data_IF_847546235345
#
_entry.id   IF_847546235345
#
_cell.length_a   1.000
_cell.length_b   1.000
_cell.length_c   1.000
_cell.angle_alpha   90.00
_cell.angle_beta   90.00
_cell.angle_gamma   90.00
#
_symmetry.space_group_name_H-M   'P 1'
#
loop_
_entity.id
_entity.type
_entity.pdbx_description
1 polymer ?
#
# COMPACT_ATOMS: atom_id res chain seq x y z
N UNK A 1 16.07 4.45 35.91
CA UNK A 1 14.52 4.48 36.01
C UNK A 1 14.14 4.90 34.42
N UNK A 2 13.66 3.87 33.84
CA UNK A 2 12.74 4.36 32.65
C UNK A 2 11.33 4.86 32.64
N UNK A 3 11.67 6.14 32.71
CA UNK A 3 10.69 7.27 32.54
C UNK A 3 9.59 6.91 31.43
N UNK A 4 8.79 5.82 31.38
CA UNK A 4 7.85 5.55 30.32
C UNK A 4 6.83 7.01 30.27
N UNK A 5 6.99 7.31 29.02
CA UNK A 5 6.09 7.89 28.38
C UNK A 5 4.79 7.88 27.96
N UNK A 6 3.62 8.03 28.31
CA UNK A 6 2.17 7.55 28.11
C UNK A 6 1.58 8.72 27.68
N UNK A 7 1.49 9.33 26.52
CA UNK A 7 1.01 10.17 25.62
C UNK A 7 -0.59 10.08 25.85
N UNK A 8 -0.84 9.60 25.92
CA UNK A 8 -2.69 8.75 26.23
C UNK A 8 -3.00 9.80 27.89
N UNK A 9 -2.17 9.80 28.51
CA UNK A 9 -2.11 10.24 29.76
C UNK A 9 -2.38 11.31 29.77
N UNK A 10 -1.91 12.27 28.85
CA UNK A 10 -1.29 13.38 29.14
C UNK A 10 -2.23 14.31 28.29
N UNK A 11 -3.05 13.62 27.64
CA UNK A 11 -4.63 14.30 26.91
C UNK A 11 -5.54 14.04 27.59
N UNK A 12 -5.53 12.77 28.29
CA UNK A 12 -7.10 12.39 29.37
C UNK A 12 -6.65 14.04 30.99
N UNK A 13 -4.93 14.07 31.21
CA UNK A 13 -5.00 15.09 32.25
C UNK A 13 -5.28 16.42 31.57
N UNK A 14 -4.85 16.99 30.32
CA UNK A 14 -5.11 18.13 30.07
C UNK A 14 -6.58 18.47 29.91
N UNK A 15 -7.81 17.49 29.64
CA UNK A 15 -8.97 17.32 29.00
C UNK A 15 -9.66 17.67 30.55
N UNK A 16 -9.04 17.13 31.59
CA UNK A 16 -9.29 17.23 33.01
C UNK A 16 -10.29 15.96 33.78
N UNK A 17 -10.08 14.52 32.94
CA UNK A 17 -10.74 13.51 32.79
C UNK A 17 -10.07 12.01 33.56
N UNK A 18 -9.13 12.31 34.23
CA UNK A 18 -8.55 11.62 35.23
C UNK A 18 -8.59 11.67 36.42
N UNK A 19 -8.76 10.83 37.26
CA UNK A 19 -9.05 10.50 38.67
C UNK A 19 -7.86 10.77 39.74
N UNK A 20 -8.04 11.15 40.28
CA UNK A 20 -6.85 11.96 41.50
C UNK A 20 -5.84 11.07 41.63
N UNK A 21 -5.60 9.95 41.64
CA UNK A 21 -4.30 9.34 41.97
C UNK A 21 -3.52 9.22 40.87
N UNK A 22 -4.23 9.27 39.79
CA UNK A 22 -3.50 9.52 37.58
C UNK A 22 -3.30 10.65 38.04
N UNK A 23 -4.00 11.91 38.57
CA UNK A 23 -3.85 13.32 38.18
C UNK A 23 -2.46 13.85 38.84
N UNK A 24 -1.95 13.25 40.58
CA UNK A 24 -0.79 13.30 40.85
C UNK A 24 0.39 13.02 40.46
N UNK A 25 -0.06 11.64 39.40
CA UNK A 25 1.44 10.60 39.14
C UNK A 25 1.22 11.15 37.85
N UNK A 26 0.53 12.41 37.03
CA UNK A 26 0.73 13.06 36.25
C UNK A 26 1.78 14.28 36.02
N UNK A 27 1.19 14.79 37.38
CA UNK A 27 1.85 16.27 37.66
C UNK A 27 3.48 16.18 38.20
N UNK A 28 3.32 15.14 39.23
CA UNK A 28 4.79 13.89 39.72
C UNK A 28 5.78 14.01 38.50
N UNK A 29 5.57 13.29 37.39
CA UNK A 29 6.21 12.94 36.09
C UNK A 29 6.44 14.39 35.53
N UNK A 30 5.47 15.12 35.14
CA UNK A 30 6.00 16.27 34.62
C UNK A 30 6.55 17.61 35.18
N UNK A 31 6.54 17.45 36.37
CA UNK A 31 7.18 18.53 37.17
C UNK A 31 8.79 17.73 36.66
N UNK A 32 9.33 16.58 36.72
CA UNK A 32 10.54 15.88 36.47
C UNK A 32 10.48 15.37 35.22
N UNK A 33 9.78 15.76 33.94
CA UNK A 33 10.45 15.38 32.42
C UNK A 33 9.54 17.03 31.94
N UNK A 34 10.80 17.52 31.26
CA UNK A 34 10.91 18.79 30.25
C UNK A 34 10.23 18.81 29.11
N UNK A 35 9.96 17.53 28.76
CA UNK A 35 9.31 16.88 27.11
C UNK A 35 8.09 16.76 27.91
N UNK A 36 7.11 16.26 28.60
CA UNK A 36 6.07 15.96 28.65
C UNK A 36 5.62 17.56 29.08
N UNK A 37 6.27 18.59 29.81
CA UNK A 37 6.10 20.48 30.26
C UNK A 37 5.39 20.72 28.79
N UNK A 38 6.15 21.01 27.91
CA UNK A 38 6.32 20.71 26.30
C UNK A 38 4.80 20.16 26.20
N UNK A 39 5.04 19.18 25.71
CA UNK A 39 3.37 18.35 25.35
C UNK A 39 2.11 18.75 25.99
N UNK A 40 2.33 19.07 26.88
CA UNK A 40 1.20 19.60 27.94
C UNK A 40 0.84 20.97 27.43
N UNK A 41 1.62 21.78 27.32
CA UNK A 41 1.62 22.99 27.21
C UNK A 41 1.35 23.60 25.44
N UNK A 42 1.56 22.19 24.37
CA UNK A 42 1.02 22.49 23.25
C UNK A 42 -0.51 21.99 23.31
N UNK A 43 -0.69 20.34 24.12
CA UNK A 43 -2.14 20.03 24.29
C UNK A 43 -3.13 21.28 24.51
N UNK A 44 -3.02 21.78 25.77
CA UNK A 44 -3.52 23.62 26.29
C UNK A 44 -4.22 24.57 25.54
N UNK A 45 -2.91 24.70 24.27
CA UNK A 45 -3.03 25.28 23.11
C UNK A 45 -4.22 25.22 21.94
N UNK A 46 -4.41 23.97 22.00
CA UNK A 46 -5.19 23.10 21.37
C UNK A 46 -6.93 23.29 22.00
N UNK A 47 -6.33 22.64 22.92
CA UNK A 47 -8.20 22.66 23.96
C UNK A 47 -8.37 24.35 23.86
N UNK A 48 -7.56 25.82 23.77
CA UNK A 48 -7.67 26.69 24.03
C UNK A 48 -8.45 26.74 22.85
N UNK A 49 -7.94 26.96 21.53
CA UNK A 49 -8.23 27.11 19.96
C UNK A 49 -9.67 26.12 19.88
N UNK A 50 -10.13 25.04 20.33
CA UNK A 50 -11.15 24.61 20.25
C UNK A 50 -12.41 24.80 21.10
N UNK A 51 -12.12 25.07 22.43
CA UNK A 51 -13.00 25.99 23.44
C UNK A 51 -13.89 27.14 22.56
N UNK A 52 -13.03 28.20 21.48
CA UNK A 52 -13.79 29.15 21.25
C UNK A 52 -15.13 28.76 19.33
N UNK A 53 -15.13 27.46 19.82
CA UNK A 53 -16.14 26.99 18.64
C UNK A 53 -17.55 27.58 19.23
N UNK A 54 -18.25 28.26 18.53
CA UNK A 54 -19.50 28.74 18.84
C UNK A 54 -20.83 27.68 18.60
N UNK A 55 -21.78 27.68 19.26
CA UNK A 55 -22.76 26.74 19.30
C UNK A 55 -23.47 26.77 18.17
N UNK A 56 -23.38 28.20 17.07
CA UNK A 56 -23.96 27.76 15.69
C UNK A 56 -22.80 26.90 15.23
N UNK A 57 -21.37 26.54 15.24
CA UNK A 57 -20.79 25.68 14.65
C UNK A 57 -20.72 24.18 15.27
N UNK A 58 -21.41 24.02 16.45
CA UNK A 58 -21.45 22.47 16.51
C UNK A 58 -22.80 22.06 15.82
N UNK A 59 -22.16 21.34 14.70
CA UNK A 59 -23.37 20.20 13.89
C UNK A 59 -23.47 19.25 14.59
N UNK A 60 -24.95 19.21 14.53
CA UNK A 60 -25.16 17.77 15.06
C UNK A 60 -25.44 16.63 14.00
N UNK A 61 -23.86 15.98 13.80
CA UNK A 61 -23.48 15.61 12.51
C UNK A 61 -23.54 15.87 11.11
N UNK A 62 -23.32 15.02 10.52
CA UNK A 62 -23.31 15.22 8.73
C UNK A 62 -24.68 15.88 8.55
N UNK A 63 -24.48 16.51 7.18
CA UNK A 63 -25.57 17.46 6.45
C UNK A 63 -26.82 16.26 6.35
N UNK A 64 -28.18 16.50 6.40
CA UNK A 64 -29.22 15.66 5.43
C UNK A 64 -29.05 14.68 4.39
N UNK A 65 -28.14 13.88 4.16
CA UNK A 65 -27.69 13.00 2.82
C UNK A 65 -26.00 13.28 2.95
N UNK A 66 -25.34 13.96 3.58
CA UNK A 66 -23.93 13.69 3.41
C UNK A 66 -23.41 12.24 3.37
N UNK A 67 -23.97 11.35 3.58
CA UNK A 67 -23.89 10.00 2.90
C UNK A 67 -23.71 9.68 1.55
N UNK A 68 -24.52 10.44 1.27
CA UNK A 68 -24.83 10.37 -0.36
C UNK A 68 -24.08 11.38 -1.32
N UNK A 69 -23.72 12.44 -0.73
CA UNK A 69 -22.72 13.34 -0.71
C UNK A 69 -21.06 12.82 -0.74
N UNK A 70 -20.85 11.78 0.19
CA UNK A 70 -19.56 11.49 0.47
C UNK A 70 -19.37 10.37 -0.72
N UNK A 71 -20.68 9.33 -0.96
CA UNK A 71 -20.24 8.34 -1.80
C UNK A 71 -19.97 9.40 -3.62
N UNK A 72 -20.78 10.39 -3.57
CA UNK A 72 -20.96 10.61 -4.88
C UNK A 72 -19.32 11.20 -5.38
N UNK A 73 -18.57 12.09 -3.87
CA UNK A 73 -17.49 12.34 -3.87
C UNK A 73 -16.35 11.60 -4.48
N UNK A 74 -16.32 10.25 -3.40
CA UNK A 74 -15.73 9.20 -3.48
C UNK A 74 -15.66 8.10 -4.84
N UNK A 75 -17.01 8.23 -5.44
CA UNK A 75 -17.54 7.51 -7.05
C UNK A 75 -16.34 8.94 -8.26
N UNK A 76 -16.11 10.01 -7.87
CA UNK A 76 -15.50 10.94 -8.81
C UNK A 76 -14.17 11.10 -8.30
N UNK A 77 -13.60 11.02 -7.34
CA UNK A 77 -12.19 10.71 -7.24
C UNK A 77 -11.69 9.60 -8.06
N UNK A 78 -12.48 8.43 -7.51
CA UNK A 78 -11.83 7.20 -8.26
C UNK A 78 -12.14 7.52 -9.67
N UNK A 79 -13.32 7.51 -10.24
CA UNK A 79 -13.27 7.57 -11.83
C UNK A 79 -12.56 8.93 -12.48
N UNK A 80 -11.88 10.08 -11.87
CA UNK A 80 -10.97 11.30 -12.06
C UNK A 80 -9.70 10.45 -12.17
N UNK A 81 -9.01 9.59 -10.64
CA UNK A 81 -7.97 8.71 -10.97
C UNK A 81 -8.09 7.85 -11.97
N UNK A 82 -9.01 6.84 -12.30
CA UNK A 82 -9.13 5.92 -13.28
C UNK A 82 -8.69 6.78 -14.67
N UNK A 83 -9.36 7.67 -14.93
CA UNK A 83 -9.26 8.53 -16.24
C UNK A 83 -8.07 9.31 -16.84
N UNK A 84 -6.88 9.44 -15.75
CA UNK A 84 -5.69 9.92 -15.55
C UNK A 84 -5.24 8.73 -15.82
N UNK A 85 -5.34 7.80 -15.27
CA UNK A 85 -4.56 6.44 -15.41
C UNK A 85 -4.60 5.54 -17.11
N UNK A 86 -6.22 6.00 -17.19
CA UNK A 86 -6.41 5.10 -18.76
C UNK A 86 -5.82 6.31 -19.94
N UNK A 87 -5.90 7.69 -19.71
CA UNK A 87 -4.78 8.41 -21.07
C UNK A 87 -4.04 8.62 -20.82
N UNK A 88 -3.18 8.33 -19.47
CA UNK A 88 -1.68 7.72 -19.48
C UNK A 88 -1.30 6.52 -20.16
N UNK A 89 -1.75 5.40 -20.20
CA UNK A 89 -1.85 4.04 -20.61
C UNK A 89 -2.04 4.41 -22.24
N UNK A 90 -3.26 4.84 -22.83
CA UNK A 90 -3.33 5.39 -23.89
C UNK A 90 -2.39 6.05 -24.88
N UNK A 91 -1.64 6.96 -23.80
CA UNK A 91 -0.47 7.92 -24.36
C UNK A 91 0.71 7.11 -24.88
N UNK A 92 0.66 6.37 -23.94
CA UNK A 92 2.26 4.84 -23.99
C UNK A 92 2.05 3.95 -25.12
N UNK A 93 0.63 3.82 -25.13
CA UNK A 93 0.05 3.06 -26.63
C UNK A 93 0.36 3.88 -27.70
N UNK A 94 0.40 4.59 -28.05
CA UNK A 94 0.71 5.83 -29.10
C UNK A 94 2.17 5.50 -29.40
N UNK A 95 2.62 6.11 -28.40
CA UNK A 95 4.12 5.94 -28.32
C UNK A 95 5.32 4.87 -29.22
N UNK A 96 4.63 3.70 -28.22
CA UNK A 96 5.18 2.43 -28.33
C UNK A 96 5.03 1.95 -29.98
N UNK A 97 3.57 2.29 -30.45
CA UNK A 97 3.49 2.20 -32.03
C UNK A 97 4.14 3.14 -32.91
N UNK A 98 4.77 4.26 -32.35
CA UNK A 98 5.58 5.20 -33.07
C UNK A 98 6.97 4.68 -33.46
N UNK A 99 7.15 3.98 -32.40
CA UNK A 99 8.54 3.81 -32.01
C UNK A 99 8.56 1.57 -32.44
N UNK A 100 7.55 1.37 -32.84
CA UNK A 100 7.79 0.22 -33.39
C UNK A 100 7.55 0.68 -35.21
N UNK A 101 6.90 1.32 -35.65
CA UNK A 101 7.01 1.88 -36.98
C UNK A 101 8.76 2.55 -37.42
N UNK A 102 9.04 3.30 -36.74
CA UNK A 102 10.12 3.39 -36.82
C UNK A 102 11.60 2.37 -36.48
N UNK A 103 11.52 1.53 -35.79
CA UNK A 103 12.19 0.49 -35.76
C UNK A 103 11.90 -0.49 -36.88
N UNK A 104 10.73 -0.62 -37.40
CA UNK A 104 10.36 -1.05 -38.49
C UNK A 104 10.75 -1.08 -40.21
N UNK A 105 10.67 0.61 -40.46
CA UNK A 105 10.85 1.29 -41.17
C UNK A 105 12.06 1.85 -41.39
N UNK A 106 12.87 1.65 -40.18
CA UNK A 106 14.12 2.65 -40.42
C UNK A 106 15.38 1.32 -40.30
N UNK A 107 14.97 0.53 -39.71
CA UNK A 107 16.05 -0.45 -38.97
C UNK A 107 16.64 -1.78 -40.33
N UNK A 108 16.75 -1.29 -41.78
CA UNK A 108 17.09 -2.01 -42.70
C UNK A 108 18.29 -1.49 -43.59
N UNK A 109 18.53 -0.34 -43.16
CA UNK A 109 19.42 0.33 -44.07
C UNK A 109 20.90 0.73 -43.50
N UNK A 110 21.25 0.14 -42.50
CA UNK A 110 22.79 0.59 -41.95
C UNK A 110 23.08 -0.27 -40.98
N UNK A 111 23.35 -1.54 -41.52
CA UNK A 111 24.30 -3.04 -41.15
C UNK A 111 25.53 -2.76 -41.85
N UNK A 112 26.62 -2.01 -41.14
CA UNK A 112 28.27 -1.74 -40.96
C UNK A 112 28.20 -0.16 -40.68
N UNK A 113 29.19 -0.44 -39.61
CA UNK A 113 30.44 0.42 -39.41
C UNK A 113 30.59 0.82 -37.86
N UNK A 114 32.01 0.40 -37.16
CA UNK A 114 33.07 1.41 -36.40
C UNK A 114 32.72 1.64 -35.02
N UNK A 115 33.57 1.39 -34.21
CA UNK A 115 33.45 1.02 -33.16
C UNK A 115 34.12 3.11 -32.20
N UNK A 116 34.45 3.06 -31.26
CA UNK A 116 33.51 3.87 -30.08
C UNK A 116 33.88 5.09 -29.94
N UNK A 117 32.85 5.91 -28.78
CA UNK A 117 33.39 7.41 -27.77
C UNK A 117 31.94 7.82 -27.23
N UNK A 118 31.99 7.61 -26.08
CA UNK A 118 31.68 8.41 -25.22
C UNK A 118 30.67 9.53 -24.97
N UNK A 119 30.09 9.37 -23.58
CA UNK A 119 29.26 10.54 -22.50
C UNK A 119 27.27 10.64 -23.63
N UNK A 120 27.00 10.64 -22.46
CA UNK A 120 26.45 11.94 -21.42
C UNK A 120 25.61 11.43 -20.48
N UNK A 121 26.30 12.43 -18.92
CA UNK A 121 25.64 12.05 -17.75
C UNK A 121 24.30 12.55 -17.66
N UNK A 122 23.38 12.06 -17.05
CA UNK A 122 21.85 12.80 -16.69
C UNK A 122 21.58 12.15 -15.45
N UNK A 123 21.60 13.19 -14.57
CA UNK A 123 20.94 13.15 -13.37
C UNK A 123 20.24 11.85 -12.72
N UNK A 124 20.92 11.06 -12.21
CA UNK A 124 20.16 9.89 -11.40
C UNK A 124 19.05 10.96 -9.94
N UNK A 125 17.92 10.41 -10.37
CA UNK A 125 16.73 10.97 -8.96
C UNK A 125 17.40 9.89 -7.70
N UNK A 126 17.38 10.57 -6.84
CA UNK A 126 17.71 9.52 -5.56
C UNK A 126 17.13 7.88 -5.76
N UNK A 127 17.74 6.85 -6.09
CA UNK A 127 17.07 5.79 -6.19
C UNK A 127 17.20 5.60 -4.61
N UNK A 128 16.05 5.54 -4.25
CA UNK A 128 15.65 4.65 -3.06
C UNK A 128 15.64 3.50 -3.60
N UNK A 129 16.69 2.09 -3.37
CA UNK A 129 16.36 1.20 -3.07
C UNK A 129 15.40 0.69 -2.50
N UNK A 130 14.19 0.34 -2.83
CA UNK A 130 13.48 -0.20 -2.26
C UNK A 130 14.04 -1.43 -2.82
N UNK A 131 14.33 -2.66 -1.45
CA UNK A 131 14.35 -4.40 -1.71
C UNK A 131 13.09 -4.72 -2.13
N UNK A 132 11.94 -4.56 -2.74
CA UNK A 132 11.36 -5.02 -3.02
C UNK A 132 11.02 -5.78 -4.62
N UNK A 133 11.10 -7.28 -3.94
CA UNK A 133 11.59 -8.01 -5.23
C UNK A 133 10.10 -8.37 -5.99
N UNK A 134 10.18 -8.32 -7.20
CA UNK A 134 8.94 -8.45 -7.60
C UNK A 134 9.10 -9.37 -8.98
N UNK A 135 7.60 -10.34 -8.87
CA UNK A 135 7.89 -11.30 -9.93
C UNK A 135 6.26 -11.81 -10.63
N UNK A 136 6.40 -12.17 -11.96
CA UNK A 136 5.62 -12.56 -12.91
C UNK A 136 5.10 -13.92 -13.20
N UNK A 137 3.92 -14.26 -13.09
CA UNK A 137 3.64 -15.85 -13.88
C UNK A 137 2.75 -15.93 -13.91
N UNK A 138 2.54 -16.94 -15.22
CA UNK A 138 1.41 -17.63 -16.15
C UNK A 138 1.55 -18.77 -15.88
N UNK A 139 0.37 -19.18 -15.64
CA UNK A 139 -0.01 -20.97 -15.14
C UNK A 139 -0.36 -21.77 -16.26
N UNK A 140 0.23 -22.22 -17.20
CA UNK A 140 -0.34 -22.98 -18.72
C UNK A 140 -1.12 -23.42 -18.19
N UNK A 141 -1.54 -24.35 -17.43
CA UNK A 141 -2.66 -25.16 -17.29
C UNK A 141 -3.95 -24.65 -16.73
N UNK A 142 -3.55 -23.17 -15.70
CA UNK A 142 -5.11 -22.53 -15.45
C UNK A 142 -4.99 -21.47 -16.45
N UNK A 143 -4.51 -20.81 -16.88
CA UNK A 143 -4.52 -19.60 -17.71
C UNK A 143 -4.17 -18.31 -16.64
N UNK A 144 -4.26 -18.52 -15.23
CA UNK A 144 -4.03 -17.61 -14.29
C UNK A 144 -2.80 -17.03 -14.15
N UNK A 145 -3.05 -15.73 -14.13
CA UNK A 145 -1.50 -14.75 -13.93
C UNK A 145 -1.54 -13.68 -12.48
N UNK A 146 -0.42 -14.31 -12.34
CA UNK A 146 -0.12 -13.46 -10.86
C UNK A 146 0.87 -12.53 -11.17
N UNK A 147 0.83 -11.19 -10.47
CA UNK A 147 2.17 -10.50 -10.73
C UNK A 147 1.84 -10.16 -8.83
N UNK A 148 3.63 -9.85 -8.24
CA UNK A 148 3.53 -9.94 -7.06
C UNK A 148 4.66 -9.00 -6.64
N UNK A 149 4.69 -7.79 -5.91
CA UNK A 149 5.67 -7.17 -5.33
C UNK A 149 5.98 -7.55 -3.94
N UNK A 150 6.90 -8.53 -3.37
CA UNK A 150 7.13 -8.46 -1.79
C UNK A 150 8.36 -7.19 -1.39
N UNK A 151 7.66 -6.71 0.11
CA UNK A 151 8.18 -5.53 0.03
C UNK A 151 8.72 -6.17 1.72
N UNK A 152 9.80 -5.74 1.94
CA UNK A 152 10.66 -6.43 3.60
C UNK A 152 9.78 -5.20 4.32
N UNK A 153 9.55 -6.13 5.79
CA UNK A 153 9.22 -5.56 6.73
C UNK A 153 9.85 -6.29 8.45
N UNK A 154 10.17 -5.40 9.62
CA UNK A 154 11.07 -5.94 10.21
C UNK A 154 10.81 -7.53 10.72
N UNK A 155 11.35 -8.36 10.29
CA UNK A 155 11.09 -10.11 10.65
C UNK A 155 9.81 -10.71 9.74
N UNK A 156 9.21 -9.81 8.64
CA UNK A 156 8.37 -10.27 8.15
C UNK A 156 8.07 -9.80 6.75
N UNK A 157 7.13 -10.27 5.94
CA UNK A 157 7.11 -9.69 4.23
C UNK A 157 5.37 -8.90 4.23
N UNK A 158 5.21 -7.78 3.09
CA UNK A 158 4.34 -7.06 3.05
C UNK A 158 3.84 -7.78 1.59
N UNK A 159 2.61 -8.20 1.12
CA UNK A 159 2.52 -8.42 -0.22
C UNK A 159 1.74 -7.44 -1.16
N UNK A 160 2.15 -7.01 -2.16
CA UNK A 160 1.16 -6.35 -3.02
C UNK A 160 0.61 -7.27 -4.57
N UNK A 161 -0.38 -7.73 -4.84
CA UNK A 161 -0.38 -8.47 -5.55
C UNK A 161 -1.73 -8.67 -6.43
N UNK A 162 -1.32 -8.84 -7.39
CA UNK A 162 -2.65 -8.28 -8.70
C UNK A 162 -2.60 -9.60 -9.63
N UNK A 163 -4.05 -10.20 -9.56
CA UNK A 163 -3.92 -11.56 -9.82
C UNK A 163 -5.32 -11.37 -11.01
N UNK A 164 -5.19 -12.32 -12.31
CA UNK A 164 -6.28 -12.35 -13.24
C UNK A 164 -6.52 -13.73 -13.74
N UNK A 165 -7.56 -13.61 -14.60
CA UNK A 165 -7.44 -14.89 -15.49
C UNK A 165 -8.60 -16.21 -14.56
N UNK A 166 -8.54 -15.99 -13.39
CA UNK A 166 -8.94 -16.53 -12.13
C UNK A 166 -10.86 -17.11 -12.41
N UNK A 167 -11.55 -17.62 -12.49
CA UNK A 167 -13.28 -17.67 -12.80
C UNK A 167 -13.45 -17.18 -11.55
N UNK A 168 -14.33 -16.54 -12.06
CA UNK A 168 -15.92 -15.62 -10.85
C UNK A 168 -16.28 -17.29 -9.40
N UNK A 169 -17.18 -16.39 -8.65
CA UNK A 169 -16.95 -17.52 -7.90
C UNK A 169 -16.06 -18.08 -7.03
N UNK A 170 -14.76 -18.68 -7.49
CA UNK A 170 -13.82 -19.18 -6.87
C UNK A 170 -13.40 -18.52 -5.66
N UNK A 171 -13.23 -19.64 -4.61
CA UNK A 171 -12.76 -19.20 -3.24
C UNK A 171 -10.90 -19.07 -3.11
N UNK A 172 -10.15 -18.36 -3.24
CA UNK A 172 -8.57 -18.20 -3.40
C UNK A 172 -8.21 -18.10 -2.31
N UNK A 173 -6.90 -18.41 -1.90
CA UNK A 173 -6.22 -18.00 -0.44
C UNK A 173 -4.73 -17.76 -0.81
N UNK A 174 -4.23 -16.67 -0.96
CA UNK A 174 -2.81 -16.28 -0.66
C UNK A 174 -1.73 -16.85 -0.24
N UNK A 175 -0.88 -17.17 -0.32
CA UNK A 175 0.38 -17.87 0.68
C UNK A 175 1.75 -17.45 0.19
N UNK A 176 2.61 -17.04 0.98
CA UNK A 176 3.89 -17.15 0.82
C UNK A 176 4.67 -18.02 1.57
N UNK A 177 5.48 -18.98 0.30
CA UNK A 177 6.29 -20.34 0.65
C UNK A 177 7.64 -19.68 1.04
N UNK A 178 8.05 -20.03 1.97
CA UNK A 178 9.15 -19.71 2.51
C UNK A 178 10.44 -21.51 2.17
N UNK A 179 11.53 -21.06 2.03
CA UNK A 179 12.82 -21.45 1.26
C UNK A 179 12.69 -22.96 2.29
N UNK A 180 12.27 -23.20 3.54
CA UNK A 180 12.11 -24.43 4.13
C UNK A 180 10.66 -25.33 3.42
N UNK A 181 10.02 -24.58 2.70
CA UNK A 181 8.71 -25.78 2.15
C UNK A 181 7.60 -24.99 2.73
N UNK A 182 7.79 -24.46 4.08
CA UNK A 182 6.68 -24.05 4.89
C UNK A 182 6.00 -22.64 3.90
N UNK A 183 4.48 -22.92 4.40
CA UNK A 183 3.06 -21.82 3.46
C UNK A 183 2.58 -21.18 4.99
N UNK A 184 2.66 -20.08 4.40
CA UNK A 184 2.00 -18.98 5.46
C UNK A 184 1.00 -18.47 4.73
N UNK A 185 -0.29 -18.55 5.07
CA UNK A 185 -1.70 -17.34 4.51
C UNK A 185 -1.17 -16.14 4.71
N UNK A 186 -1.69 -15.70 3.97
CA UNK A 186 -1.24 -14.08 3.83
C UNK A 186 -2.60 -12.96 3.49
N UNK A 187 -4.09 -14.00 3.24
CA UNK A 187 -5.04 -13.43 2.86
C UNK A 187 -5.95 -14.37 1.85
N UNK A 188 -7.38 -13.91 2.06
CA UNK A 188 -8.25 -14.74 1.20
C UNK A 188 -9.02 -14.10 0.91
N UNK A 189 -9.60 -14.26 -0.70
CA UNK A 189 -10.93 -13.58 -1.23
C UNK A 189 -11.98 -14.77 -2.17
N UNK A 190 -13.02 -14.07 -2.68
CA UNK A 190 -14.17 -14.58 -3.52
C UNK A 190 -13.80 -13.58 -4.41
N UNK A 191 -13.54 -14.29 -5.79
CA UNK A 191 -13.02 -13.62 -7.25
C UNK A 191 -15.02 -13.50 -7.71
N UNK A 192 -14.83 -11.85 -7.95
CA UNK A 192 -15.92 -11.10 -8.29
C UNK A 192 -15.62 -11.37 -9.88
N UNK A 193 -17.04 -11.40 -10.58
CA UNK A 193 -17.02 -11.12 -12.39
C UNK A 193 -16.62 -9.88 -12.60
N UNK A 194 -16.27 -9.02 -12.08
CA UNK A 194 -15.27 -8.53 -12.39
C UNK A 194 -13.81 -8.12 -12.42
N UNK A 195 -13.12 -9.09 -11.28
CA UNK A 195 -11.96 -9.76 -11.02
C UNK A 195 -11.78 -10.89 -11.74
N UNK A 196 -12.78 -11.61 -12.32
CA UNK A 196 -12.21 -12.61 -13.50
C UNK A 196 -11.87 -12.14 -15.32
N UNK A 197 -12.74 -11.21 -15.14
CA UNK A 197 -12.48 -9.72 -16.42
C UNK A 197 -11.02 -8.82 -16.50
N UNK A 198 -11.06 -8.60 -15.17
CA UNK A 198 -9.84 -7.23 -14.97
C UNK A 198 -9.14 -7.61 -14.50
N UNK A 199 -9.00 -8.27 -13.11
CA UNK A 199 -8.30 -8.91 -12.22
C UNK A 199 -8.69 -8.34 -10.96
N UNK A 200 -7.82 -8.88 -9.90
CA UNK A 200 -8.07 -8.61 -8.39
C UNK A 200 -6.40 -7.88 -8.13
N UNK A 201 -6.71 -6.92 -7.71
CA UNK A 201 -5.45 -6.60 -6.46
C UNK A 201 -5.89 -6.80 -5.28
N UNK A 202 -4.71 -7.40 -4.38
CA UNK A 202 -4.89 -7.83 -3.44
C UNK A 202 -3.60 -7.25 -2.56
N UNK A 203 -3.22 -6.88 -1.02
CA UNK A 203 -3.10 -6.61 -0.21
C UNK A 203 -2.82 -7.56 0.79
N UNK A 204 -1.60 -8.66 1.15
CA UNK A 204 -1.29 -9.12 2.04
C UNK A 204 -0.01 -8.95 2.93
N UNK A 205 -0.04 -9.66 3.94
CA UNK A 205 1.37 -9.98 4.82
C UNK A 205 1.41 -11.53 5.25
N UNK A 206 2.95 -11.76 5.34
CA UNK A 206 3.11 -13.18 6.11
C UNK A 206 4.24 -13.24 6.85
N UNK A 207 4.23 -13.79 7.96
CA UNK A 207 5.24 -14.02 8.90
C UNK A 207 6.75 -14.78 8.42
N UNK A 208 6.97 -14.63 7.19
CA UNK A 208 8.70 -15.08 6.81
C UNK A 208 9.62 -13.70 6.58
N UNK A 209 10.69 -13.96 6.90
CA UNK A 209 12.06 -12.94 7.08
C UNK A 209 12.29 -12.94 5.07
N UNK A 210 11.80 -11.60 4.97
CA UNK A 210 12.46 -11.29 3.76
C UNK A 210 13.52 -12.29 3.04
N UNK A 211 14.35 -12.99 3.55
CA UNK A 211 15.43 -13.49 2.71
C UNK A 211 14.98 -15.05 2.70
N UNK A 212 13.93 -15.09 3.32
CA UNK A 212 13.47 -16.51 3.12
C UNK A 212 12.59 -16.77 2.84
N UNK A 213 12.12 -16.08 1.68
CA UNK A 213 10.98 -16.17 0.89
C UNK A 213 11.07 -16.64 -0.46
N UNK A 214 10.62 -17.95 -0.89
CA UNK A 214 10.86 -18.61 -1.67
C UNK A 214 9.88 -18.12 -3.22
N UNK A 215 8.40 -18.27 -2.45
CA UNK A 215 7.67 -18.37 -3.82
C UNK A 215 6.01 -17.78 -3.10
N UNK A 216 5.69 -17.14 -3.89
CA UNK A 216 4.14 -16.66 -3.73
C UNK A 216 2.96 -17.39 -4.42
N UNK A 217 2.31 -18.07 -3.97
CA UNK A 217 1.31 -18.82 -4.69
C UNK A 217 -0.20 -18.52 -4.33
N UNK A 218 -0.83 -18.68 -5.22
CA UNK A 218 -2.59 -18.94 -5.32
C UNK A 218 -2.99 -20.32 -4.88
N UNK A 219 -4.05 -20.42 -4.27
CA UNK A 219 -4.55 -21.53 -3.93
C UNK A 219 -5.68 -21.53 -3.85
N UNK A 220 -6.83 -22.47 -3.99
CA UNK A 220 -8.18 -22.66 -3.73
C UNK A 220 -8.36 -22.89 -2.49
N UNK A 221 -9.55 -22.73 -2.14
CA UNK A 221 -10.32 -23.65 -0.55
C UNK A 221 -10.30 -25.29 -0.52
N UNK A 222 -10.14 -26.29 -1.67
CA UNK A 222 -9.66 -27.38 -1.53
C UNK A 222 -8.12 -27.47 -1.60
N UNK A 223 -7.62 -26.37 -1.61
CA UNK A 223 -6.07 -26.74 -1.92
C UNK A 223 -4.67 -27.07 -3.14
N UNK A 224 -6.21 -26.65 -4.47
CA UNK A 224 -5.25 -26.73 -5.48
C UNK A 224 -4.74 -25.81 -6.06
N UNK A 225 -3.37 -25.72 -6.55
CA UNK A 225 -2.76 -24.69 -6.67
C UNK A 225 -3.22 -23.79 -7.79
N UNK A 226 -3.31 -22.89 -8.01
CA UNK A 226 -3.77 -21.92 -9.33
C UNK A 226 -2.62 -21.26 -9.83
N UNK A 227 -1.85 -20.98 -9.15
CA UNK A 227 -0.78 -20.02 -9.80
C UNK A 227 0.14 -19.81 -9.18
N UNK A 228 1.69 -20.00 -8.94
CA UNK A 228 2.74 -19.88 -8.43
C UNK A 228 4.22 -18.91 -8.87
N UNK A 229 4.38 -18.01 -8.47
CA UNK A 229 5.14 -17.17 -8.79
C UNK A 229 6.38 -17.08 -7.45
N UNK A 230 7.82 -17.59 -8.36
CA UNK A 230 8.78 -17.17 -7.39
C UNK A 230 9.60 -15.88 -7.50
N UNK A 231 10.28 -15.45 -6.62
CA UNK A 231 10.61 -14.08 -6.00
C UNK A 231 11.99 -14.23 -5.15
#
# INVERSE_FOLDING_TARGET
MTTNHDPQLLGAYVLGVLDEPEVRAVEEHVAACPRCRTEVDELRAVEEAMGEVPPEMLLDGPPEGGDLLLRRALRQVRDERGGEVRRRRLGLGVAAAVVAAVVLGGGFAVGRSTAPTDQVAGSTPPTVVTDAKVGTAVDPATGARMTVQVKPAAGWVRLNVSAAGIAKNRKCKLFVVAKDGTSHEAGSWLVSALGEKEGTNLDGSALVAPADVAAVEIRDFDGERIVSVRV
#
